data_IF_449710450814
#
_entry.id   IF_449710450814
#
_cell.length_a   1.000
_cell.length_b   1.000
_cell.length_c   1.000
_cell.angle_alpha   90.00
_cell.angle_beta   90.00
_cell.angle_gamma   90.00
#
_symmetry.space_group_name_H-M   'P 1'
#
loop_
_entity.id
_entity.type
_entity.pdbx_description
1 polymer ?
#
# COMPACT_ATOMS: atom_id res chain seq x y z
N UNK A 1 1.51 3.38 77.97
CA UNK A 1 1.62 4.71 77.11
C UNK A 1 0.90 4.24 76.05
N UNK A 2 -0.63 5.17 76.22
CA UNK A 2 -1.50 4.91 75.08
C UNK A 2 -0.81 5.74 74.09
N UNK A 3 -0.93 5.02 72.89
CA UNK A 3 -1.05 5.59 71.64
C UNK A 3 -1.97 6.51 71.43
N UNK A 4 -1.91 7.30 71.61
CA UNK A 4 -3.39 8.44 70.77
C UNK A 4 -2.74 8.68 69.36
N UNK A 5 -3.81 7.36 68.56
CA UNK A 5 -3.81 8.04 67.06
C UNK A 5 -5.24 8.75 66.92
N UNK A 6 -4.42 9.92 66.07
CA UNK A 6 -5.05 10.58 65.24
C UNK A 6 -5.78 10.43 64.20
N UNK A 7 -6.98 9.72 63.36
CA UNK A 7 -7.03 9.64 62.21
C UNK A 7 -7.77 10.56 61.41
N UNK A 8 -6.69 11.46 60.31
CA UNK A 8 -8.04 12.43 59.79
C UNK A 8 -8.72 12.21 58.36
N UNK A 9 -9.83 11.85 58.88
CA UNK A 9 -10.54 11.26 57.66
C UNK A 9 -11.73 12.73 56.69
N UNK A 10 -11.03 12.87 55.48
CA UNK A 10 -12.25 13.72 54.89
C UNK A 10 -12.89 12.99 53.32
N UNK A 11 -13.58 14.00 53.22
CA UNK A 11 -14.11 12.90 51.76
C UNK A 11 -13.63 13.57 50.64
N UNK A 12 -13.36 11.96 49.59
CA UNK A 12 -12.42 12.32 48.18
C UNK A 12 -13.23 13.19 47.72
N UNK A 13 -14.30 14.06 46.89
CA UNK A 13 -14.53 15.13 47.24
C UNK A 13 -13.77 16.29 47.50
N UNK A 14 -13.49 16.61 48.67
CA UNK A 14 -12.66 17.70 49.16
C UNK A 14 -11.48 17.76 49.13
N UNK A 15 -10.61 16.87 48.47
CA UNK A 15 -9.45 16.97 47.89
C UNK A 15 -8.92 17.94 46.99
N UNK A 16 -8.21 18.27 46.96
CA UNK A 16 -7.81 18.91 45.48
C UNK A 16 -8.29 20.73 45.62
N UNK A 17 -9.28 20.69 46.66
CA UNK A 17 -9.32 22.38 46.98
C UNK A 17 -8.21 23.19 46.90
N UNK A 18 -8.17 24.55 46.29
CA UNK A 18 -6.91 25.35 46.37
C UNK A 18 -7.20 25.72 47.90
N UNK A 19 -6.13 25.87 48.46
CA UNK A 19 -6.15 26.81 49.69
C UNK A 19 -6.10 28.06 49.16
N UNK A 20 -7.47 29.07 50.37
CA UNK A 20 -7.75 30.32 50.36
C UNK A 20 -6.66 30.87 51.40
N UNK A 21 -5.13 31.18 51.22
CA UNK A 21 -4.18 31.99 51.34
C UNK A 21 -4.60 33.24 51.14
N UNK A 22 -4.39 34.14 52.49
CA UNK A 22 -4.40 35.45 52.51
C UNK A 22 -3.47 35.95 53.45
N UNK A 23 -2.32 37.19 52.86
CA UNK A 23 -2.02 37.74 53.58
C UNK A 23 -1.72 38.43 54.64
N UNK A 24 -1.74 37.74 55.83
CA UNK A 24 -1.81 38.35 57.54
C UNK A 24 -0.56 38.34 57.93
N UNK A 25 -0.63 40.07 58.44
CA UNK A 25 0.40 39.71 59.23
C UNK A 25 0.78 39.02 60.11
N UNK A 26 2.47 38.75 60.45
CA UNK A 26 2.35 37.76 61.31
C UNK A 26 2.11 37.82 62.59
N UNK A 27 0.89 36.89 63.24
CA UNK A 27 0.93 37.18 64.21
C UNK A 27 0.75 35.41 65.20
N UNK A 28 0.94 35.80 66.19
CA UNK A 28 1.33 34.24 67.18
C UNK A 28 -0.08 33.88 67.79
N UNK A 29 -0.55 32.86 66.96
CA UNK A 29 -2.02 32.33 67.19
C UNK A 29 -1.54 31.62 68.46
N UNK A 30 -0.39 31.00 68.92
CA UNK A 30 -0.76 30.46 70.30
C UNK A 30 0.62 30.14 70.85
N UNK A 31 1.18 31.11 72.17
CA UNK A 31 2.27 30.63 72.81
C UNK A 31 1.96 29.72 74.13
N UNK A 32 3.32 28.46 73.73
CA UNK A 32 2.68 27.19 74.57
C UNK A 32 4.25 27.33 75.25
N UNK A 33 4.02 27.87 76.51
CA UNK A 33 5.45 28.55 77.77
C UNK A 33 5.75 26.70 78.54
N UNK A 34 6.68 26.68 78.19
CA UNK A 34 7.73 25.32 79.38
C UNK A 34 7.02 25.42 80.88
N UNK A 35 6.44 24.54 81.06
CA UNK A 35 5.89 24.14 82.45
C UNK A 35 7.25 24.41 83.36
N UNK A 36 7.27 25.32 84.58
CA UNK A 36 8.56 26.26 85.25
C UNK A 36 9.53 24.92 85.56
N UNK A 37 8.70 24.03 86.73
CA UNK A 37 9.49 23.01 86.86
C UNK A 37 10.60 22.39 86.22
N UNK A 38 9.94 21.86 85.39
CA UNK A 38 10.45 20.97 83.73
C UNK A 38 11.72 22.11 83.38
N UNK A 39 11.45 22.83 83.22
CA UNK A 39 12.43 24.10 83.01
C UNK A 39 14.03 23.68 83.55
N UNK A 40 13.50 24.06 84.61
CA UNK A 40 14.80 23.87 85.63
C UNK A 40 15.63 22.67 85.50
N UNK A 41 15.41 21.57 84.93
CA UNK A 41 15.98 20.41 85.18
C UNK A 41 16.11 20.48 83.53
N UNK A 42 16.33 20.90 82.83
CA UNK A 42 16.58 20.86 81.54
C UNK A 42 18.21 20.85 81.23
N UNK A 43 18.45 19.55 81.05
CA UNK A 43 19.94 19.56 80.70
C UNK A 43 20.46 19.72 79.22
N UNK A 44 20.91 20.72 78.54
CA UNK A 44 20.99 20.45 77.25
C UNK A 44 22.46 19.45 76.66
N UNK A 45 21.75 18.43 75.98
CA UNK A 45 22.79 17.86 75.55
C UNK A 45 23.34 17.59 74.13
N UNK A 46 24.97 17.35 74.37
CA UNK A 46 25.61 17.70 73.40
C UNK A 46 26.87 16.56 73.51
N UNK A 47 26.72 15.82 71.95
CA UNK A 47 25.67 15.76 71.27
C UNK A 47 24.84 15.68 70.63
N UNK A 48 23.60 15.76 70.21
CA UNK A 48 22.24 15.75 69.64
C UNK A 48 22.54 14.83 68.65
N UNK A 49 21.84 13.65 68.75
CA UNK A 49 21.78 12.94 67.57
C UNK A 49 20.31 12.82 67.03
N UNK A 50 19.29 13.47 65.73
CA UNK A 50 18.48 13.66 65.40
C UNK A 50 18.55 12.66 64.11
N UNK A 51 17.65 11.67 64.29
CA UNK A 51 17.47 11.08 62.69
C UNK A 51 16.44 11.71 61.99
N UNK A 52 16.78 12.26 60.72
CA UNK A 52 15.55 12.77 59.74
C UNK A 52 15.41 11.56 58.68
N UNK A 53 14.12 11.45 58.49
CA UNK A 53 13.88 10.49 57.07
C UNK A 53 13.44 11.02 55.87
N UNK A 54 14.43 11.30 54.43
CA UNK A 54 14.13 11.91 53.35
C UNK A 54 13.37 10.70 52.70
N UNK A 55 12.67 10.04 52.81
CA UNK A 55 12.08 8.98 51.77
C UNK A 55 10.66 9.38 51.71
N UNK A 56 10.54 9.95 50.38
CA UNK A 56 9.02 10.41 49.34
C UNK A 56 8.39 9.31 50.13
N UNK A 57 7.10 9.43 50.78
CA UNK A 57 6.03 8.66 51.19
C UNK A 57 4.90 8.04 49.96
N UNK A 58 5.09 6.89 49.84
CA UNK A 58 4.36 6.32 48.56
C UNK A 58 3.51 5.47 48.28
N UNK A 59 2.01 5.37 48.15
CA UNK A 59 0.89 5.38 48.24
C UNK A 59 0.45 4.50 47.05
N UNK A 60 0.17 3.18 47.36
CA UNK A 60 0.05 2.29 46.24
C UNK A 60 -1.76 1.92 46.24
N UNK A 61 -2.28 2.22 45.08
CA UNK A 61 -4.05 1.72 45.10
C UNK A 61 -4.35 0.81 43.85
N UNK A 62 -4.95 -0.88 44.32
CA UNK A 62 -4.91 -2.10 43.37
C UNK A 62 -6.38 -1.49 43.73
N UNK A 63 -6.91 -1.76 42.01
CA UNK A 63 -8.14 -1.12 41.74
C UNK A 63 -8.52 -2.69 40.87
N UNK A 64 -9.57 -3.56 41.20
CA UNK A 64 -9.61 -4.95 40.24
C UNK A 64 -11.08 -4.47 39.28
N UNK A 65 -11.03 -4.63 37.95
CA UNK A 65 -11.77 -4.06 37.04
C UNK A 65 -12.19 -5.71 36.54
N UNK A 66 -13.68 -5.43 36.78
CA UNK A 66 -14.58 -6.90 35.92
C UNK A 66 -14.39 -6.96 34.35
N UNK A 67 -14.86 -8.18 34.11
CA UNK A 67 -14.51 -8.14 32.45
C UNK A 67 -16.05 -8.45 32.02
N UNK A 68 -16.41 -6.67 31.44
CA UNK A 68 -17.42 -6.79 30.47
C UNK A 68 -17.08 -7.52 28.83
N UNK A 69 -17.80 -8.06 28.50
CA UNK A 69 -18.16 -9.02 27.35
C UNK A 69 -19.09 -7.76 26.44
N UNK A 70 -18.41 -7.42 25.00
CA UNK A 70 -18.73 -6.77 24.40
C UNK A 70 -19.62 -7.46 22.93
N UNK A 71 -20.42 -7.19 22.83
CA UNK A 71 -20.82 -7.90 21.38
C UNK A 71 -20.99 -6.92 20.08
N UNK A 72 -20.34 -7.12 19.72
CA UNK A 72 -20.16 -6.44 18.07
C UNK A 72 -21.53 -7.00 17.15
N UNK A 73 -22.83 -6.56 16.95
CA UNK A 73 -23.92 -6.91 16.52
C UNK A 73 -23.91 -6.24 15.06
N UNK A 74 -23.52 -6.37 13.58
CA UNK A 74 -23.84 -6.06 12.78
C UNK A 74 -25.27 -6.63 11.62
N UNK A 75 -25.76 -5.71 10.92
CA UNK A 75 -26.98 -5.73 10.22
C UNK A 75 -26.93 -6.09 8.50
N UNK A 76 -26.82 -6.93 7.88
CA UNK A 76 -26.53 -6.69 6.58
C UNK A 76 -28.05 -6.98 6.14
N UNK A 77 -28.35 -6.07 5.35
CA UNK A 77 -29.48 -5.81 4.36
C UNK A 77 -29.28 -6.34 3.35
N UNK A 78 -29.83 -7.82 2.64
CA UNK A 78 -29.51 -8.67 1.84
C UNK A 78 -30.10 -7.98 0.89
N UNK A 79 -31.28 -7.69 1.19
CA UNK A 79 -32.75 -7.24 0.12
C UNK A 79 -32.89 -5.55 0.05
N UNK A 80 -32.43 -4.84 0.02
CA UNK A 80 -32.92 -3.72 -0.45
C UNK A 80 -32.90 -3.41 -1.56
N UNK A 81 -34.58 -2.39 -1.42
CA UNK A 81 -34.68 -1.60 -2.57
C UNK A 81 -35.93 -1.42 -2.98
N UNK A 82 -36.91 -2.50 -2.02
CA UNK A 82 -38.15 -2.31 -2.58
C UNK A 82 -38.90 -1.55 -1.77
N UNK A 83 -40.23 -1.10 -1.75
CA UNK A 83 -40.58 -0.12 -0.97
C UNK A 83 -41.45 -0.60 0.06
N UNK A 84 -41.94 -0.17 1.07
CA UNK A 84 -42.12 -1.13 2.13
C UNK A 84 -43.92 -2.00 2.02
N UNK A 85 -44.51 -1.70 1.09
CA UNK A 85 -45.60 -2.28 0.94
C UNK A 85 -45.23 -3.46 -0.01
N UNK A 86 -43.89 -3.59 -0.21
CA UNK A 86 -44.12 -5.15 -1.89
C UNK A 86 -42.75 -5.77 -0.49
N UNK A 87 -43.67 -7.02 -1.16
CA UNK A 87 -42.79 -7.88 -0.46
C UNK A 87 -41.79 -8.96 -1.96
N UNK A 88 -40.21 -8.56 -1.81
CA UNK A 88 -39.63 -9.17 -2.59
C UNK A 88 -39.81 -10.10 -2.52
N UNK A 89 -40.10 -11.27 -1.84
CA UNK A 89 -40.51 -12.97 -1.80
C UNK A 89 -41.14 -13.49 -2.52
N UNK A 90 -42.30 -12.39 -2.59
CA UNK A 90 -43.30 -12.83 -3.49
C UNK A 90 -43.56 -11.90 -4.82
N UNK A 91 -43.47 -13.63 -5.89
CA UNK A 91 -43.04 -12.54 -7.33
C UNK A 91 -44.39 -12.30 -8.01
N UNK A 92 -45.87 -12.22 -7.28
CA UNK A 92 -46.90 -11.47 -7.91
C UNK A 92 -46.78 -10.25 -7.47
N UNK A 93 -46.28 -9.73 -6.55
CA UNK A 93 -45.57 -8.15 -5.52
C UNK A 93 -45.01 -7.68 -6.31
N UNK A 94 -43.71 -8.69 -6.73
CA UNK A 94 -42.89 -7.69 -7.35
C UNK A 94 -43.32 -7.46 -9.23
N UNK A 95 -43.83 -8.34 -9.36
CA UNK A 95 -44.41 -8.15 -11.13
C UNK A 95 -45.06 -7.00 -11.46
N UNK A 96 -46.30 -7.16 -10.11
CA UNK A 96 -47.20 -5.95 -10.17
C UNK A 96 -46.37 -4.52 -9.97
N UNK A 97 -45.84 -4.16 -9.57
CA UNK A 97 -44.77 -3.10 -9.01
C UNK A 97 -44.05 -2.75 -10.13
N UNK A 98 -43.36 -3.58 -11.19
CA UNK A 98 -42.59 -3.48 -12.35
C UNK A 98 -43.43 -3.00 -13.16
N UNK A 99 -45.04 -3.68 -13.54
CA UNK A 99 -45.87 -3.17 -14.62
C UNK A 99 -46.36 -1.49 -14.14
N UNK A 100 -46.30 -1.13 -13.02
CA UNK A 100 -47.23 -0.08 -12.56
C UNK A 100 -45.94 1.05 -12.73
N UNK A 101 -43.95 1.27 -12.28
CA UNK A 101 -43.34 1.75 -13.03
C UNK A 101 -43.24 2.11 -14.91
N UNK A 102 -43.29 0.70 -15.03
CA UNK A 102 -43.06 0.26 -16.60
C UNK A 102 -44.16 1.44 -17.66
N UNK A 103 -45.53 1.77 -16.74
CA UNK A 103 -46.68 2.43 -17.87
C UNK A 103 -46.20 3.96 -17.17
N UNK A 104 -45.04 4.50 -16.32
CA UNK A 104 -45.16 5.72 -16.04
C UNK A 104 -44.38 6.87 -17.30
N UNK A 105 -44.86 7.52 -17.84
CA UNK A 105 -44.80 8.43 -18.90
C UNK A 105 -43.54 8.82 -18.29
N UNK A 106 -42.66 8.81 -17.35
CA UNK A 106 -41.65 9.53 -17.16
C UNK A 106 -40.52 8.93 -17.24
N UNK A 107 -41.12 7.53 -16.52
CA UNK A 107 -39.68 6.09 -17.03
C UNK A 107 -40.20 6.31 -18.23
N UNK A 108 -40.68 6.40 -19.06
CA UNK A 108 -40.73 5.58 -20.61
C UNK A 108 -39.87 6.79 -21.42
N UNK A 109 -40.23 8.50 -20.98
CA UNK A 109 -39.69 9.24 -21.42
C UNK A 109 -38.01 9.43 -21.45
N UNK A 110 -37.52 9.25 -20.08
CA UNK A 110 -36.21 8.69 -19.75
C UNK A 110 -35.64 7.57 -20.69
N UNK A 111 -36.24 6.56 -20.70
CA UNK A 111 -35.83 5.49 -21.20
C UNK A 111 -35.25 5.77 -22.74
N UNK A 112 -36.47 6.22 -23.48
CA UNK A 112 -36.27 6.77 -24.78
C UNK A 112 -35.39 7.89 -25.09
N UNK A 113 -35.21 8.57 -23.58
CA UNK A 113 -33.56 9.86 -24.18
C UNK A 113 -32.61 9.16 -23.92
N UNK A 114 -32.51 8.61 -23.00
CA UNK A 114 -30.99 7.64 -22.35
C UNK A 114 -31.10 6.74 -23.70
N UNK A 115 -31.60 5.72 -24.09
CA UNK A 115 -31.40 5.05 -25.47
C UNK A 115 -31.02 5.82 -26.35
N UNK A 116 -31.78 6.96 -26.88
CA UNK A 116 -30.89 7.51 -28.26
C UNK A 116 -29.39 8.35 -27.96
N UNK A 117 -29.55 8.40 -26.65
CA UNK A 117 -27.54 8.90 -26.56
C UNK A 117 -26.76 7.70 -26.28
N UNK A 118 -27.64 6.48 -25.96
CA UNK A 118 -26.95 5.39 -25.74
C UNK A 118 -26.53 4.48 -26.93
N UNK A 119 -27.45 4.59 -28.15
CA UNK A 119 -27.57 3.85 -29.41
C UNK A 119 -26.65 5.23 -29.99
N UNK A 120 -25.95 6.22 -30.07
CA UNK A 120 -25.05 7.52 -30.45
C UNK A 120 -23.75 6.61 -30.25
N UNK A 121 -23.59 6.75 -29.00
CA UNK A 121 -22.19 6.21 -28.23
C UNK A 121 -22.09 4.53 -28.93
N UNK A 122 -22.64 3.84 -28.78
CA UNK A 122 -22.60 2.21 -29.64
C UNK A 122 -22.04 2.41 -31.44
N UNK A 123 -22.66 3.61 -31.60
CA UNK A 123 -22.37 4.11 -33.51
C UNK A 123 -21.14 4.40 -32.97
N UNK A 124 -20.79 5.26 -32.42
CA UNK A 124 -19.34 6.17 -32.15
C UNK A 124 -18.14 4.90 -31.99
N UNK A 125 -18.31 3.88 -30.56
CA UNK A 125 -17.52 3.19 -30.27
C UNK A 125 -17.41 2.01 -31.11
N UNK A 126 -18.17 1.68 -32.60
CA UNK A 126 -18.15 0.69 -33.57
C UNK A 126 -17.64 1.51 -34.96
N UNK A 127 -17.65 2.85 -34.75
CA UNK A 127 -17.16 3.78 -36.24
C UNK A 127 -15.67 3.41 -36.33
N UNK A 128 -14.59 3.41 -34.99
CA UNK A 128 -13.54 3.34 -35.01
C UNK A 128 -13.12 2.71 -33.62
N UNK A 129 -12.10 1.74 -33.89
CA UNK A 129 -11.28 0.55 -32.55
C UNK A 129 -10.38 1.70 -32.03
N UNK A 130 -10.36 2.46 -31.34
CA UNK A 130 -9.33 3.27 -30.96
C UNK A 130 -8.30 2.35 -29.87
N UNK A 131 -8.51 1.11 -29.89
CA UNK A 131 -8.05 0.79 -28.87
C UNK A 131 -7.26 -0.46 -29.82
N UNK A 132 -6.62 -0.34 -31.48
CA UNK A 132 -6.12 -1.58 -32.07
C UNK A 132 -4.68 -1.54 -32.08
N UNK A 133 -4.60 -1.98 -31.94
CA UNK A 133 -2.67 -1.87 -31.96
C UNK A 133 -2.28 -2.52 -32.98
N UNK A 134 -1.92 -1.57 -34.30
CA UNK A 134 -1.52 -1.56 -34.92
C UNK A 134 -0.10 -2.49 -35.05
N UNK A 135 0.08 -3.76 -36.11
CA UNK A 135 1.07 -4.50 -36.26
C UNK A 135 1.67 -4.92 -35.08
N UNK A 136 0.65 -5.29 -34.05
CA UNK A 136 0.65 -6.24 -32.95
C UNK A 136 1.56 -8.07 -33.85
N UNK A 137 2.25 -8.05 -33.14
CA UNK A 137 3.23 -9.53 -33.76
C UNK A 137 3.77 -9.50 -35.02
N UNK A 138 4.24 -8.38 -35.57
CA UNK A 138 5.36 -8.42 -37.06
C UNK A 138 6.43 -8.47 -36.44
N UNK A 139 7.68 -9.09 -37.11
CA UNK A 139 8.70 -8.27 -36.46
C UNK A 139 9.02 -7.36 -37.61
N UNK A 140 9.23 -5.91 -37.46
CA UNK A 140 10.06 -5.07 -38.38
C UNK A 140 11.19 -5.70 -38.90
N UNK A 141 10.98 -6.25 -39.79
CA UNK A 141 12.07 -7.17 -40.58
C UNK A 141 12.55 -6.26 -41.82
N UNK A 142 12.69 -4.49 -41.80
CA UNK A 142 13.57 -3.90 -42.75
C UNK A 142 14.91 -4.31 -42.46
N UNK A 143 14.84 -5.28 -44.00
CA UNK A 143 16.25 -5.96 -44.07
C UNK A 143 17.09 -4.88 -45.51
N UNK A 144 18.12 -4.24 -45.51
CA UNK A 144 18.70 -3.71 -46.54
C UNK A 144 19.66 -4.45 -46.40
N UNK A 145 19.62 -5.63 -47.33
CA UNK A 145 21.12 -6.34 -46.80
C UNK A 145 22.00 -5.65 -48.69
N UNK A 146 22.92 -4.92 -47.93
CA UNK A 146 24.07 -4.50 -49.26
C UNK A 146 24.23 -5.87 -49.92
N UNK A 147 24.64 -6.07 -51.56
CA UNK A 147 25.49 -6.91 -51.66
C UNK A 147 26.95 -7.20 -51.50
N UNK A 148 27.45 -8.10 -50.99
CA UNK A 148 28.36 -8.38 -50.31
C UNK A 148 29.01 -9.16 -50.81
N UNK A 149 30.76 -8.63 -51.58
CA UNK A 149 31.78 -10.04 -51.81
C UNK A 149 32.96 -10.27 -51.46
N UNK A 150 33.00 -11.38 -51.20
CA UNK A 150 34.10 -12.15 -49.72
C UNK A 150 35.22 -13.18 -50.65
N UNK A 151 36.41 -12.53 -51.05
CA UNK A 151 37.31 -13.52 -51.97
C UNK A 151 37.37 -14.03 -50.77
N UNK A 152 37.42 -15.47 -51.16
CA UNK A 152 37.15 -16.72 -50.30
C UNK A 152 38.80 -17.33 -50.30
N UNK A 153 39.19 -17.44 -51.77
CA UNK A 153 40.50 -18.12 -52.38
C UNK A 153 41.16 -17.66 -53.29
N UNK A 154 42.18 -17.07 -53.33
CA UNK A 154 42.98 -16.59 -54.64
C UNK A 154 43.77 -17.98 -55.19
N UNK A 155 43.26 -18.38 -56.12
CA UNK A 155 44.00 -19.60 -57.11
C UNK A 155 45.28 -19.18 -57.71
N UNK A 156 46.28 -19.01 -57.42
CA UNK A 156 47.40 -19.20 -58.20
C UNK A 156 48.62 -19.98 -58.89
N UNK A 157 48.55 -20.09 -59.62
CA UNK A 157 49.33 -21.08 -61.08
C UNK A 157 50.70 -21.30 -60.51
N UNK A 158 51.31 -22.16 -59.90
CA UNK A 158 52.89 -22.64 -59.54
C UNK A 158 53.54 -23.03 -60.56
N UNK A 159 53.42 -22.45 -62.37
CA UNK A 159 54.02 -22.29 -63.13
C UNK A 159 55.73 -21.25 -62.81
N UNK A 160 56.68 -21.49 -63.30
CA UNK A 160 57.34 -20.45 -63.83
C UNK A 160 57.03 -19.22 -64.78
N UNK A 161 56.17 -19.85 -65.67
CA UNK A 161 55.93 -18.80 -66.82
C UNK A 161 54.41 -18.15 -66.35
N UNK A 162 54.62 -16.74 -66.28
CA UNK A 162 53.42 -16.12 -66.34
C UNK A 162 52.21 -16.56 -67.82
N UNK A 163 51.34 -16.63 -67.39
CA UNK A 163 50.10 -17.23 -68.70
C UNK A 163 49.09 -16.71 -68.08
N UNK A 164 47.96 -16.16 -68.92
CA UNK A 164 46.56 -15.76 -68.47
C UNK A 164 45.91 -16.79 -68.47
N UNK A 165 44.89 -16.41 -67.73
CA UNK A 165 43.42 -17.37 -67.81
C UNK A 165 42.76 -17.27 -68.98
N UNK A 166 42.72 -17.72 -70.00
CA UNK A 166 41.50 -17.54 -70.90
C UNK A 166 40.08 -18.31 -70.75
N UNK A 167 39.67 -18.99 -69.99
CA UNK A 167 38.64 -19.53 -69.94
C UNK A 167 38.73 -20.50 -68.50
N UNK A 168 37.44 -20.43 -68.04
CA UNK A 168 37.16 -20.81 -66.37
C UNK A 168 35.63 -22.05 -66.77
N UNK A 169 35.73 -23.21 -65.97
CA UNK A 169 34.87 -23.80 -66.19
C UNK A 169 34.69 -24.43 -64.64
N UNK A 170 33.14 -24.51 -63.91
CA UNK A 170 32.61 -25.05 -63.24
C UNK A 170 32.38 -26.73 -63.66
N UNK A 171 33.03 -27.74 -62.89
CA UNK A 171 32.26 -29.31 -62.74
C UNK A 171 30.95 -29.21 -61.94
N UNK A 172 29.83 -29.56 -62.42
CA UNK A 172 28.78 -29.55 -62.02
C UNK A 172 28.46 -31.33 -61.13
N UNK A 173 29.37 -31.19 -59.87
CA UNK A 173 29.35 -32.51 -59.33
C UNK A 173 28.40 -31.94 -58.05
N UNK A 174 27.25 -32.20 -57.30
CA UNK A 174 26.26 -32.13 -56.20
C UNK A 174 26.93 -32.91 -55.24
N UNK A 175 27.67 -32.34 -54.35
CA UNK A 175 27.93 -32.75 -53.37
C UNK A 175 26.93 -32.97 -52.53
N UNK A 176 26.12 -34.00 -52.11
CA UNK A 176 25.32 -34.09 -50.56
C UNK A 176 26.32 -34.24 -48.77
N UNK A 177 25.61 -32.88 -48.99
CA UNK A 177 26.45 -32.05 -47.45
C UNK A 177 27.20 -31.10 -47.81
N UNK A 178 26.83 -30.09 -48.48
CA UNK A 178 27.33 -29.02 -47.80
C UNK A 178 28.02 -27.93 -48.34
N UNK A 179 29.21 -28.28 -48.75
CA UNK A 179 30.15 -27.70 -49.45
C UNK A 179 30.80 -28.51 -50.65
N UNK A 180 30.22 -28.50 -51.47
CA UNK A 180 30.99 -28.60 -52.67
C UNK A 180 32.05 -27.46 -53.66
N UNK A 181 33.62 -28.01 -52.90
CA UNK A 181 34.23 -27.26 -53.58
C UNK A 181 34.03 -27.74 -55.26
N UNK A 182 33.73 -26.52 -56.67
CA UNK A 182 33.62 -26.89 -57.56
C UNK A 182 34.99 -27.30 -57.72
N UNK A 183 35.46 -28.36 -58.14
CA UNK A 183 36.72 -28.79 -58.83
C UNK A 183 36.81 -27.53 -60.44
N UNK A 184 37.42 -26.60 -60.04
CA UNK A 184 37.73 -25.61 -61.33
C UNK A 184 38.69 -26.37 -62.56
N UNK A 185 38.57 -26.12 -63.60
CA UNK A 185 39.27 -25.99 -64.54
C UNK A 185 39.64 -25.00 -65.47
N UNK A 186 40.59 -24.45 -65.44
CA UNK A 186 41.33 -23.05 -65.79
C UNK A 186 42.22 -23.78 -67.06
N UNK A 187 42.18 -23.49 -68.15
CA UNK A 187 42.55 -23.57 -69.21
C UNK A 187 43.57 -22.44 -70.13
N UNK A 188 44.82 -22.52 -69.78
CA UNK A 188 45.60 -21.68 -70.86
C UNK A 188 46.46 -22.00 -71.87
N UNK A 189 46.30 -20.90 -73.03
CA UNK A 189 46.59 -21.47 -73.99
C UNK A 189 47.89 -20.73 -74.60
N UNK A 190 49.02 -21.54 -74.75
CA UNK A 190 50.52 -20.71 -75.11
C UNK A 190 50.46 -19.71 -76.57
N UNK A 191 50.18 -18.72 -76.60
CA UNK A 191 49.97 -18.00 -78.03
C UNK A 191 51.86 -18.09 -78.52
N UNK A 192 51.62 -18.69 -79.25
CA UNK A 192 52.57 -18.62 -80.14
C UNK A 192 53.02 -17.20 -80.68
#
# INVERSE_FOLDING_TARGET
METIYYMYTKQRKEFGRHPNFSDEAPGILFEILPEREVKLDLIERNPCVANVQVVPEMSEHEVNTEKVVFKNTGQFHKEGGWPKDIDPTEVEHTLRYRKKVEKDEDYLHAIAKLGGQTEELVKQNNAVDIYEEYFEGHPDLESSEKPYANTLLVFRDPSPIKRAITHFSCLGHTAHGGIAAPNLSMRTYNTQ
#
